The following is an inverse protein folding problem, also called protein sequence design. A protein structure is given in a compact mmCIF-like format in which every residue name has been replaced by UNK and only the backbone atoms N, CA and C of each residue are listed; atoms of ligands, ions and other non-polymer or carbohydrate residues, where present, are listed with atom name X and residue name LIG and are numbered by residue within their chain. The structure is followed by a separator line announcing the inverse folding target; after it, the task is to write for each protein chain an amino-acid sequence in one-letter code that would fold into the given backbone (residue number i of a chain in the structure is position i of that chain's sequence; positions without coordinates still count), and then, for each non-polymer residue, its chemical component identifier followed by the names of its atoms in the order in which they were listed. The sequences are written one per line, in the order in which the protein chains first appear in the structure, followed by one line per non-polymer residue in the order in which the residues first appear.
data_IF_129025743634
#
_entry.id   IF_129025743634
#
_cell.length_a   1.000
_cell.length_b   1.000
_cell.length_c   1.000
_cell.angle_alpha   90.00
_cell.angle_beta   90.00
_cell.angle_gamma   90.00
#
_symmetry.space_group_name_H-M   'P 1'
#
loop_
_entity.id
_entity.type
_entity.pdbx_description
1 polymer ?
#
# COMPACT_ATOMS: atom_id res chain seq x y z
N UNK A 1 -2.25 -3.52 -25.54
CA UNK A 1 -3.73 -3.27 -24.36
C UNK A 1 -3.53 -4.47 -23.15
N UNK A 2 -2.70 -3.85 -21.99
CA UNK A 2 -2.41 -5.00 -21.00
C UNK A 2 -3.84 -4.84 -19.82
N UNK A 3 -4.38 -6.16 -19.80
CA UNK A 3 -5.61 -6.39 -18.78
C UNK A 3 -5.51 -5.69 -17.28
N UNK A 4 -6.39 -4.46 -17.03
CA UNK A 4 -6.20 -4.03 -15.92
C UNK A 4 -6.83 -5.31 -15.11
N UNK A 5 -5.87 -5.64 -14.57
CA UNK A 5 -5.67 -7.04 -13.36
C UNK A 5 -6.62 -6.51 -12.15
N UNK A 6 -7.70 -7.24 -12.17
CA UNK A 6 -8.61 -7.36 -11.38
C UNK A 6 -9.50 -6.55 -10.71
N UNK A 7 -9.28 -5.37 -11.18
CA UNK A 7 -9.67 -3.78 -11.04
C UNK A 7 -11.02 -4.27 -9.94
N UNK A 8 -12.22 -4.94 -10.58
CA UNK A 8 -13.18 -5.32 -9.53
C UNK A 8 -13.45 -5.58 -8.18
N UNK A 9 -11.98 -6.64 -7.86
CA UNK A 9 -11.49 -6.77 -6.44
C UNK A 9 -10.67 -5.90 -5.58
N UNK A 10 -11.13 -4.61 -6.55
CA UNK A 10 -10.33 -3.39 -5.35
C UNK A 10 -11.44 -2.75 -4.95
N UNK A 11 -12.61 -2.67 -5.79
CA UNK A 11 -13.86 -2.03 -5.35
C UNK A 11 -14.45 -1.56 -4.24
N UNK A 12 -15.11 -0.67 -3.61
CA UNK A 12 -15.83 -0.61 -2.44
C UNK A 12 -16.68 -1.71 -2.58
N UNK A 13 -17.92 -2.08 -3.87
CA UNK A 13 -19.00 -2.92 -3.46
C UNK A 13 -18.45 -4.44 -4.09
N UNK A 14 -17.45 -4.35 -4.08
CA UNK A 14 -16.84 -6.00 -4.35
C UNK A 14 -17.40 -7.23 -2.93
N UNK A 15 -17.88 -8.26 -3.02
CA UNK A 15 -18.32 -9.15 -1.46
C UNK A 15 -18.81 -8.67 -0.56
N UNK A 16 -19.29 -7.09 -0.78
CA UNK A 16 -19.95 -6.60 0.61
C UNK A 16 -18.82 -5.59 1.26
N UNK A 17 -17.49 -5.89 1.18
CA UNK A 17 -16.61 -5.38 1.39
C UNK A 17 -15.78 -6.67 2.35
N UNK A 18 -16.42 -7.73 2.89
CA UNK A 18 -16.56 -8.19 3.92
C UNK A 18 -14.80 -8.53 3.51
N UNK A 19 -14.68 -9.14 2.77
CA UNK A 19 -13.29 -10.27 1.98
C UNK A 19 -12.25 -8.85 2.01
N UNK A 20 -12.63 -7.85 2.03
CA UNK A 20 -11.63 -6.52 1.88
C UNK A 20 -10.77 -6.49 3.28
N UNK A 21 -12.07 -6.39 4.32
CA UNK A 21 -12.03 -6.28 5.84
C UNK A 21 -11.40 -7.26 6.32
N UNK A 22 -11.29 -8.42 6.25
CA UNK A 22 -10.84 -9.76 6.60
C UNK A 22 -9.38 -9.31 6.45
N UNK A 23 -8.58 -9.87 5.11
CA UNK A 23 -7.62 -9.46 4.51
C UNK A 23 -7.13 -8.34 4.99
N UNK A 24 -7.37 -7.16 5.34
CA UNK A 24 -6.41 -5.48 5.97
C UNK A 24 -6.45 -5.82 7.27
N UNK A 25 -7.64 -6.65 8.20
CA UNK A 25 -7.66 -6.65 9.68
C UNK A 25 -6.69 -7.56 9.78
N UNK A 26 -6.60 -9.07 9.12
CA UNK A 26 -5.81 -9.80 9.27
C UNK A 26 -4.16 -9.29 9.49
N UNK A 27 -3.62 -8.84 8.23
CA UNK A 27 -2.43 -8.27 7.89
C UNK A 27 -2.03 -6.87 8.95
N UNK A 28 -2.77 -6.33 9.32
CA UNK A 28 -3.06 -5.27 9.54
C UNK A 28 -2.44 -5.53 11.48
N UNK A 29 -3.65 -6.32 11.75
CA UNK A 29 -3.28 -7.29 13.22
C UNK A 29 -1.76 -7.78 13.32
N UNK A 30 -1.56 -8.46 12.32
CA UNK A 30 -0.02 -9.53 12.14
C UNK A 30 0.89 -8.44 12.27
N UNK A 31 0.99 -7.36 11.54
CA UNK A 31 1.78 -6.29 11.13
C UNK A 31 2.06 -5.93 12.54
N UNK A 32 0.96 -5.27 13.73
CA UNK A 32 0.45 -4.71 14.46
C UNK A 32 1.82 -5.59 15.60
N UNK A 33 1.09 -6.93 16.01
CA UNK A 33 1.57 -7.77 16.59
C UNK A 33 3.87 -7.88 16.32
N UNK A 34 3.93 -7.89 15.28
CA UNK A 34 5.03 -8.02 14.59
C UNK A 34 6.15 -6.79 15.12
N UNK A 35 5.46 -5.83 14.55
CA UNK A 35 5.94 -4.37 14.77
C UNK A 35 6.27 -4.07 16.20
N UNK A 36 5.24 -4.09 17.30
CA UNK A 36 4.96 -3.30 18.36
C UNK A 36 5.41 -5.11 19.45
N UNK A 37 5.61 -5.78 19.28
CA UNK A 37 5.84 -7.27 20.18
C UNK A 37 7.43 -7.77 19.48
N UNK A 38 7.71 -8.13 18.67
CA UNK A 38 8.31 -8.72 17.95
C UNK A 38 10.05 -7.94 17.39
N UNK A 39 9.98 -6.50 17.27
CA UNK A 39 11.03 -5.75 16.71
C UNK A 39 10.70 -4.50 17.60
N UNK A 40 12.01 -3.86 17.74
CA UNK A 40 12.53 -2.62 18.28
C UNK A 40 12.11 -1.86 16.87
N UNK A 41 11.12 -0.82 17.28
CA UNK A 41 10.58 -0.08 16.33
C UNK A 41 10.53 1.52 17.09
N UNK A 42 10.81 2.27 16.65
CA UNK A 42 11.49 3.84 16.63
C UNK A 42 10.47 4.37 15.81
N UNK A 43 9.44 5.43 16.34
CA UNK A 43 8.47 6.41 15.84
C UNK A 43 9.16 7.87 16.09
N UNK A 44 9.00 8.56 14.84
CA UNK A 44 9.21 10.03 15.18
C UNK A 44 7.61 10.55 14.39
N UNK A 45 7.08 11.52 15.46
CA UNK A 45 6.12 12.45 15.03
C UNK A 45 4.45 11.50 14.53
N UNK A 46 4.61 10.19 15.35
CA UNK A 46 3.48 9.68 14.75
C UNK A 46 2.09 10.09 15.45
N UNK A 47 1.92 11.41 15.99
CA UNK A 47 0.88 12.04 16.24
C UNK A 47 0.07 13.07 15.01
N UNK A 48 1.12 13.36 14.38
CA UNK A 48 0.98 13.50 13.42
C UNK A 48 0.29 13.52 12.39
N UNK A 49 1.04 11.93 11.87
CA UNK A 49 0.66 11.07 11.14
C UNK A 49 -0.85 10.43 11.34
N UNK A 50 -1.44 10.11 13.19
CA UNK A 50 -2.70 10.02 13.17
C UNK A 50 -3.66 10.85 13.14
N UNK A 51 -3.29 12.29 13.02
CA UNK A 51 -4.37 13.24 13.07
C UNK A 51 -4.48 13.92 11.63
N UNK A 52 -3.89 13.47 10.96
CA UNK A 52 -3.70 13.56 9.05
C UNK A 52 -4.49 12.47 8.67
N UNK A 53 -4.39 11.17 9.19
CA UNK A 53 -5.33 10.12 8.74
C UNK A 53 -6.76 9.93 9.23
N UNK A 54 -7.13 10.63 10.75
CA UNK A 54 -8.42 10.41 11.25
C UNK A 54 -9.08 12.27 11.12
N UNK A 55 -8.54 13.13 11.25
CA UNK A 55 -9.32 14.67 11.30
C UNK A 55 -8.99 15.38 9.97
N UNK A 56 -8.45 14.52 8.66
CA UNK A 56 -8.06 15.33 7.61
C UNK A 56 -9.80 15.72 6.80
N UNK A 57 -10.64 16.64 6.38
CA UNK A 57 -10.91 16.44 5.73
C UNK A 57 -11.38 15.38 4.66
N UNK A 58 -12.51 15.21 4.36
CA UNK A 58 -13.39 14.39 3.51
C UNK A 58 -12.70 14.88 1.57
N UNK A 59 -12.76 15.85 2.02
CA UNK A 59 -12.62 16.83 0.00
C UNK A 59 -10.84 16.57 0.06
N UNK A 60 -10.35 16.41 1.12
CA UNK A 60 -8.62 16.48 0.50
C UNK A 60 -8.10 14.77 0.64
N UNK A 61 -7.51 15.15 -0.87
CA UNK A 61 -7.01 13.72 -1.09
C UNK A 61 -5.48 13.76 -0.16
N UNK A 62 -4.89 12.47 0.59
CA UNK A 62 -3.77 12.70 1.21
C UNK A 62 -2.72 11.37 0.60
N UNK A 63 -1.42 11.69 1.00
CA UNK A 63 -0.08 11.50 -0.49
C UNK A 63 1.37 11.24 0.91
N UNK A 64 1.39 9.73 1.01
CA UNK A 64 2.37 9.56 1.94
C UNK A 64 3.79 9.26 1.09
N UNK A 65 4.63 9.46 1.41
CA UNK A 65 6.08 9.05 -0.16
C UNK A 65 7.44 8.18 1.49
N UNK A 66 7.51 7.15 1.47
CA UNK A 66 8.82 7.05 1.72
C UNK A 66 9.82 6.28 1.28
N UNK A 67 10.89 6.07 1.60
CA UNK A 67 11.76 4.78 0.71
C UNK A 67 11.61 3.32 0.74
N UNK A 68 11.64 2.37 -0.35
CA UNK A 68 11.28 1.11 -0.45
C UNK A 68 12.92 0.01 0.33
N UNK A 69 12.54 -0.79 1.40
CA UNK A 69 13.49 -1.80 1.41
C UNK A 69 13.17 -2.91 0.91
N UNK A 70 11.85 -3.23 1.37
CA UNK A 70 11.32 -4.39 1.47
C UNK A 70 9.55 -4.86 0.91
N UNK A 71 9.29 -5.72 0.63
CA UNK A 71 7.84 -5.75 0.56
C UNK A 71 7.02 -5.91 1.90
N UNK A 72 7.58 -5.65 3.18
CA UNK A 72 7.03 -5.81 3.95
C UNK A 72 7.21 -4.84 4.52
N UNK A 73 7.30 -3.36 3.79
CA UNK A 73 7.27 -1.99 4.28
C UNK A 73 6.02 -1.63 4.11
N UNK A 74 5.36 -2.16 3.46
CA UNK A 74 3.72 -1.58 3.41
C UNK A 74 3.22 -2.05 4.60
N UNK A 75 3.07 -3.55 5.10
CA UNK A 75 2.05 -3.90 6.50
C UNK A 75 3.01 -2.98 7.70
N UNK A 76 4.20 -3.03 7.47
CA UNK A 76 4.72 -2.81 8.89
C UNK A 76 4.96 -1.12 9.14
N UNK A 77 4.77 -0.25 8.18
CA UNK A 77 4.88 1.08 8.25
C UNK A 77 3.33 1.23 9.41
N UNK A 78 2.44 0.81 9.16
CA UNK A 78 1.40 1.32 9.75
C UNK A 78 1.22 0.31 11.03
N UNK A 79 2.07 -0.55 11.41
CA UNK A 79 2.16 -1.65 12.40
C UNK A 79 1.91 -0.86 13.70
N UNK A 80 2.46 0.14 13.73
CA UNK A 80 2.77 0.53 15.06
C UNK A 80 1.53 0.51 16.67
N UNK A 81 1.84 0.70 17.26
CA UNK A 81 1.25 1.03 18.60
C UNK A 81 0.07 1.89 18.70
N UNK A 82 -1.60 2.56 18.72
CA UNK A 82 -1.80 3.54 18.74
C UNK A 82 -1.87 3.38 16.92
N UNK A 83 -1.82 3.21 15.74
CA UNK A 83 -2.10 2.97 14.72
C UNK A 83 -3.34 1.90 14.04
N UNK A 84 -4.47 2.94 13.44
CA UNK A 84 -5.90 2.09 13.35
C UNK A 84 -5.54 1.25 11.79
N UNK A 85 -4.27 0.41 12.28
CA UNK A 85 -3.51 -0.88 10.94
C UNK A 85 -4.78 -2.04 10.65
N UNK A 86 -6.25 -2.21 11.63
CA UNK A 86 -7.15 -3.13 11.22
C UNK A 86 -8.43 -2.28 10.94
N UNK A 87 -8.23 -1.33 10.33
CA UNK A 87 -9.53 -0.21 10.06
C UNK A 87 -8.78 0.17 8.33
N UNK A 88 -10.30 -1.07 7.75
CA UNK A 88 -10.13 -0.99 6.11
C UNK A 88 -10.71 -0.10 5.90
N UNK A 89 -11.15 1.20 6.07
CA UNK A 89 -11.66 2.27 5.32
C UNK A 89 -10.33 3.48 5.87
N UNK A 90 -9.63 3.30 6.94
CA UNK A 90 -8.42 4.31 7.06
C UNK A 90 -7.41 3.48 6.57
N UNK A 91 -7.47 2.41 5.67
CA UNK A 91 -6.45 1.33 5.06
C UNK A 91 -6.03 1.99 3.60
N UNK A 92 -4.66 3.04 3.07
CA UNK A 92 -3.70 3.64 2.17
C UNK A 92 -3.97 2.86 1.08
N UNK A 93 -4.43 3.19 -0.27
CA UNK A 93 -4.27 2.23 -1.44
C UNK A 93 -2.31 2.92 -1.84
N UNK A 94 -1.83 1.52 -2.23
CA UNK A 94 -0.10 1.42 -2.37
C UNK A 94 0.07 1.02 -3.70
N UNK A 95 1.18 1.73 -4.30
CA UNK A 95 1.50 1.34 -5.86
C UNK A 95 2.51 -0.10 -4.98
N UNK A 96 2.53 -0.98 -5.86
CA UNK A 96 3.48 -2.35 -5.50
C UNK A 96 3.96 -2.64 -6.97
N UNK A 97 5.26 -3.20 -7.22
CA UNK A 97 5.66 -3.69 -8.60
C UNK A 97 4.77 -5.13 -9.27
N UNK A 98 4.31 -4.94 -10.31
CA UNK A 98 3.38 -5.94 -10.72
C UNK A 98 3.94 -7.33 -10.77
N UNK A 99 5.65 -7.29 -11.36
CA UNK A 99 6.11 -8.40 -11.40
C UNK A 99 6.78 -9.36 -9.99
N UNK A 100 6.37 -8.51 -9.32
CA UNK A 100 6.57 -9.29 -7.62
C UNK A 100 5.60 -9.51 -7.18
N UNK A 101 4.68 -8.59 -6.89
CA UNK A 101 3.30 -8.82 -5.85
C UNK A 101 2.18 -9.74 -6.92
N UNK A 102 2.34 -9.62 -8.43
CA UNK A 102 1.11 -9.96 -9.41
C UNK A 102 1.40 -11.26 -10.00
N UNK A 103 2.29 -12.15 -9.58
CA UNK A 103 2.56 -13.01 -10.53
C UNK A 103 1.94 -13.98 -10.73
N UNK A 104 0.85 -14.36 -10.21
CA UNK A 104 -0.58 -15.03 -10.06
C UNK A 104 -1.72 -14.55 -9.59
N UNK A 105 -2.68 -15.29 -10.31
CA UNK A 105 -3.97 -14.72 -10.13
C UNK A 105 -4.27 -15.08 -8.58
N UNK A 106 -3.68 -15.82 -8.01
CA UNK A 106 -3.88 -15.76 -6.70
C UNK A 106 -3.61 -14.56 -6.00
N UNK A 107 -2.37 -14.21 -5.93
CA UNK A 107 -2.16 -12.97 -5.08
C UNK A 107 -2.14 -12.01 -5.79
N UNK A 108 -2.15 -11.68 -6.91
CA UNK A 108 -3.01 -10.88 -7.81
C UNK A 108 -4.19 -10.39 -6.66
N UNK A 109 -5.11 -11.19 -6.95
CA UNK A 109 -6.43 -11.16 -5.39
C UNK A 109 -6.17 -10.32 -4.50
N UNK A 110 -5.48 -11.31 -3.54
CA UNK A 110 -4.93 -10.95 -2.64
C UNK A 110 -4.30 -9.49 -2.12
N UNK A 111 -3.24 -8.82 -3.28
CA UNK A 111 -2.97 -7.51 -3.14
C UNK A 111 -4.21 -6.57 -3.80
N UNK A 112 -5.07 -6.99 -4.60
CA UNK A 112 -5.75 -6.08 -4.42
C UNK A 112 -6.61 -5.65 -3.41
N UNK A 113 -7.57 -6.97 -2.77
CA UNK A 113 -8.06 -6.96 -1.64
C UNK A 113 -7.13 -5.94 -0.69
N UNK A 114 -5.75 -6.38 -0.69
CA UNK A 114 -4.92 -5.15 0.03
C UNK A 114 -4.82 -4.17 -0.33
N UNK A 115 -6.20 -3.21 -1.06
CA UNK A 115 -6.07 -1.65 -2.02
C UNK A 115 -4.60 -1.33 -2.70
N UNK A 116 -3.91 -2.53 -3.11
CA UNK A 116 -2.69 -2.70 -3.97
C UNK A 116 -2.87 -2.07 -5.69
N UNK A 117 -2.23 -1.16 -6.18
CA UNK A 117 -1.98 -0.84 -7.40
C UNK A 117 -1.29 -1.72 -8.26
N UNK A 118 -0.81 -2.38 -9.28
CA UNK A 118 0.18 -2.78 -9.80
C UNK A 118 0.54 -1.88 -11.09
N UNK A 119 2.37 -1.38 -10.74
CA UNK A 119 3.14 -0.57 -11.63
C UNK A 119 3.83 -1.60 -12.43
N UNK A 120 4.33 -1.05 -13.42
CA UNK A 120 5.35 -1.96 -14.01
C UNK A 120 6.91 -1.00 -14.03
N UNK A 121 7.88 -1.49 -13.40
CA UNK A 121 9.34 -1.23 -13.24
C UNK A 121 9.33 -0.44 -14.65
N UNK A 122 10.06 0.59 -14.77
CA UNK A 122 10.73 1.27 -15.80
C UNK A 122 9.81 1.51 -17.34
N UNK A 123 9.00 1.24 -16.65
CA UNK A 123 7.21 1.73 -17.79
C UNK A 123 6.92 3.51 -17.92
N UNK A 124 7.93 4.53 -16.99
CA UNK A 124 7.57 5.73 -17.26
C UNK A 124 6.47 5.96 -15.89
N UNK A 125 6.59 7.06 -16.12
CA UNK A 125 4.93 7.87 -15.45
C UNK A 125 3.65 7.78 -16.10
N UNK A 126 3.42 7.70 -17.47
CA UNK A 126 2.34 7.01 -18.32
C UNK A 126 2.09 5.82 -18.37
N UNK A 127 1.60 5.37 -17.33
CA UNK A 127 1.15 3.70 -17.47
C UNK A 127 -0.47 3.97 -17.18
N UNK A 128 -1.30 2.65 -17.69
CA UNK A 128 -2.85 3.27 -17.30
C UNK A 128 -3.25 2.77 -16.17
N UNK A 129 -2.21 1.74 -14.84
CA UNK A 129 -2.40 2.06 -13.96
C UNK A 129 -2.50 3.20 -13.09
N UNK A 130 -1.52 3.90 -13.49
CA UNK A 130 -1.32 5.32 -12.80
C UNK A 130 -2.43 6.24 -12.85
N UNK A 131 -3.61 5.87 -13.99
CA UNK A 131 -4.43 6.62 -14.57
C UNK A 131 -5.82 6.17 -12.81
N UNK A 132 -5.97 4.83 -12.62
CA UNK A 132 -6.74 4.37 -11.61
C UNK A 132 -5.66 5.32 -10.23
N UNK A 133 -4.72 5.23 -9.97
CA UNK A 133 -4.24 6.03 -9.01
C UNK A 133 -5.02 7.60 -9.02
N UNK A 134 -4.75 8.00 -10.23
CA UNK A 134 -5.34 9.51 -10.16
C UNK A 134 -6.84 9.45 -10.10
N UNK A 135 -7.37 8.47 -10.13
CA UNK A 135 -9.18 8.21 -9.78
C UNK A 135 -9.49 7.96 -8.57
N UNK A 136 -8.38 7.10 -7.74
CA UNK A 136 -8.67 7.24 -6.24
C UNK A 136 -8.14 8.49 -5.55
N UNK A 137 -7.03 9.49 -5.95
CA UNK A 137 -6.73 10.83 -5.85
C UNK A 137 -7.81 11.82 -6.05
N UNK A 138 -8.84 11.55 -6.71
CA UNK A 138 -10.16 12.33 -6.80
C UNK A 138 -11.07 11.86 -5.90
N UNK A 139 -11.19 10.71 -5.54
CA UNK A 139 -12.07 9.99 -5.04
C UNK A 139 -11.67 10.70 -2.63
N UNK A 140 -10.52 11.63 -3.34
CA UNK A 140 -9.83 11.59 -1.53
C UNK A 140 -9.62 10.87 -0.77
N UNK A 141 -8.50 9.78 -1.71
CA UNK A 141 -8.37 8.37 -0.94
C UNK A 141 -7.38 8.81 -0.64
N UNK A 142 -6.27 8.20 0.39
CA UNK A 142 -5.36 7.99 0.77
C UNK A 142 -4.11 7.24 0.21
N UNK A 143 -3.13 7.66 -0.97
CA UNK A 143 -2.35 6.93 -1.09
C UNK A 143 -0.85 6.72 -0.91
N UNK A 144 -0.12 5.62 -0.85
CA UNK A 144 1.14 5.54 -0.47
C UNK A 144 1.91 5.86 -2.04
N UNK A 145 2.91 5.74 -2.13
CA UNK A 145 4.58 5.63 -2.91
C UNK A 145 5.29 5.47 -1.76
N UNK A 146 5.71 4.17 -2.63
CA UNK A 146 7.23 3.60 -2.18
C UNK A 146 8.33 3.80 -3.45
N UNK A 147 9.20 4.58 -3.17
CA UNK A 147 10.31 5.05 -3.69
C UNK A 147 11.77 4.24 -3.13
N UNK A 148 11.64 3.49 -4.33
CA UNK A 148 13.31 2.70 -4.10
C UNK A 148 14.32 3.97 -3.60
N UNK A 149 15.42 3.18 -2.51
CA UNK A 149 16.89 4.28 -2.95
C UNK A 149 16.94 3.56 -4.11
N UNK A 150 17.52 4.24 -4.58
CA UNK A 150 18.86 3.60 -5.49
C UNK A 150 20.38 3.29 -5.09
N UNK A 151 20.36 2.03 -3.95
CA UNK A 151 21.22 1.54 -3.59
C UNK A 151 21.82 0.05 -3.54
N UNK A 152 22.56 0.08 -4.47
CA UNK A 152 22.81 -1.58 -4.78
C UNK A 152 22.66 -2.93 -5.61
N UNK A 153 22.51 -2.32 -6.52
CA UNK A 153 23.01 -2.56 -8.05
C UNK A 153 24.36 -2.57 -9.06
N UNK A 154 24.97 -1.34 -8.85
CA UNK A 154 25.95 -1.33 -9.34
C UNK A 154 27.36 -1.17 -8.71
N UNK A 155 27.71 -2.70 -7.83
CA UNK A 155 28.91 -3.12 -7.73
C UNK A 155 28.69 -4.59 -7.48
N UNK A 156 27.96 -5.43 -8.79
CA UNK A 156 28.48 -6.72 -8.80
C UNK A 156 28.23 -6.93 -9.98
N UNK A 157 29.04 -5.85 -10.79
CA UNK A 157 29.24 -6.24 -12.16
C UNK A 157 30.74 -5.19 -12.97
N UNK A 158 31.18 -5.54 -11.63
CA UNK A 158 32.64 -4.99 -12.09
C UNK A 158 33.59 -6.03 -11.16
N UNK A 159 33.83 -7.28 -11.63
CA UNK A 159 34.74 -8.40 -11.43
C UNK A 159 34.33 -9.80 -11.85
#
# INVERSE_FOLDING_TARGET
MGRKIMEWAARSNHMGNILKKMAITTVGGLAKVVVSLLNSTTIHNSNTLLHLVRSRPNEVPFITVSNHMSTMDNPFLCGFKGFPSTDANLARWVLVIRDICFKNSVFSYFFRLGKCIPITWGGGIYQEHMNETLERLSECSWLHFLKEKYTKKMHLLDD
#
